data_IF_557212164444
#
_entry.id   IF_557212164444
#
_cell.length_a   1.000
_cell.length_b   1.000
_cell.length_c   1.000
_cell.angle_alpha   90.00
_cell.angle_beta   90.00
_cell.angle_gamma   90.00
#
_symmetry.space_group_name_H-M   'P 1'
#
loop_
_entity.id
_entity.type
_entity.pdbx_description
1 polymer ?
#
# COMPACT_ATOMS: atom_id res chain seq x y z
N UNK A 1 34.89 26.28 52.41
CA UNK A 1 34.78 27.09 51.10
C UNK A 1 35.36 26.15 50.49
N UNK A 2 34.93 25.04 49.77
CA UNK A 2 35.27 24.06 49.07
C UNK A 2 33.77 23.12 48.25
N UNK A 3 32.54 23.24 49.17
CA UNK A 3 31.89 22.64 48.87
C UNK A 3 30.33 23.03 48.23
N UNK A 4 30.24 24.41 48.11
CA UNK A 4 29.91 25.24 46.65
C UNK A 4 30.22 24.90 45.63
N UNK A 5 31.98 25.06 45.61
CA UNK A 5 32.55 24.54 44.30
C UNK A 5 31.85 23.26 43.87
N UNK A 6 32.15 22.43 44.95
CA UNK A 6 31.94 21.03 44.60
C UNK A 6 30.38 20.74 43.93
N UNK A 7 29.31 21.43 43.85
CA UNK A 7 27.99 21.55 44.22
C UNK A 7 28.03 22.07 43.19
N UNK A 8 28.57 23.14 42.27
CA UNK A 8 28.52 24.06 41.18
C UNK A 8 29.44 23.51 40.23
N UNK A 9 29.62 22.46 40.71
CA UNK A 9 30.66 21.48 39.36
C UNK A 9 29.24 20.19 39.30
N UNK A 10 28.86 19.70 40.40
CA UNK A 10 27.30 18.66 40.26
C UNK A 10 26.51 18.83 39.43
N UNK A 11 25.73 20.64 39.65
CA UNK A 11 24.84 21.17 38.80
C UNK A 11 25.19 21.10 37.21
N UNK A 12 27.04 21.44 37.02
CA UNK A 12 26.97 21.52 35.20
C UNK A 12 27.31 20.67 34.76
N UNK A 13 27.59 19.52 35.55
CA UNK A 13 27.80 17.99 35.48
C UNK A 13 26.22 17.68 35.17
N UNK A 14 25.14 17.45 35.77
CA UNK A 14 23.57 17.47 35.95
C UNK A 14 23.07 18.30 34.67
N UNK A 15 23.15 19.60 34.47
CA UNK A 15 22.66 20.34 33.30
C UNK A 15 23.12 20.18 32.16
N UNK A 16 24.53 19.41 31.49
CA UNK A 16 25.41 18.73 30.68
C UNK A 16 24.44 17.08 30.49
N UNK A 17 24.50 16.90 30.92
CA UNK A 17 23.77 15.47 31.53
C UNK A 17 22.70 15.56 30.77
N UNK A 18 21.44 16.30 31.50
CA UNK A 18 20.59 16.39 30.55
C UNK A 18 20.40 16.80 29.33
N UNK A 19 21.42 18.46 28.89
CA UNK A 19 21.33 18.64 27.51
C UNK A 19 22.07 17.57 26.61
N UNK A 20 22.72 16.51 26.81
CA UNK A 20 22.98 15.68 26.11
C UNK A 20 21.88 14.51 25.84
N UNK A 21 21.27 13.77 27.06
CA UNK A 21 19.96 13.38 26.93
C UNK A 21 18.89 13.67 26.30
N UNK A 22 18.67 14.78 25.76
CA UNK A 22 17.85 15.22 25.04
C UNK A 22 18.12 15.23 23.59
N UNK A 23 19.35 15.79 23.64
CA UNK A 23 20.11 15.55 22.25
C UNK A 23 19.74 13.92 22.01
N UNK A 24 20.17 13.33 22.35
CA UNK A 24 20.34 12.06 21.83
C UNK A 24 18.27 11.15 21.97
N UNK A 25 17.99 11.63 22.51
CA UNK A 25 16.11 11.28 22.62
C UNK A 25 15.51 11.79 21.04
N UNK A 26 16.64 13.29 21.24
CA UNK A 26 15.87 13.81 19.42
C UNK A 26 16.63 13.34 18.28
N UNK A 27 17.79 12.47 18.49
CA UNK A 27 18.33 11.59 18.01
C UNK A 27 17.56 10.28 17.56
N UNK A 28 17.23 9.93 18.13
CA UNK A 28 16.62 8.12 18.61
C UNK A 28 15.22 8.33 18.45
N UNK A 29 14.22 9.71 18.40
CA UNK A 29 12.64 9.44 18.02
C UNK A 29 13.04 9.61 16.43
N UNK A 30 14.41 10.51 15.94
CA UNK A 30 14.07 10.60 14.30
C UNK A 30 14.28 9.30 13.88
N UNK A 31 15.18 8.24 14.39
CA UNK A 31 15.85 7.28 13.73
C UNK A 31 14.62 6.21 13.57
N UNK A 32 13.71 6.04 15.07
CA UNK A 32 12.92 5.43 15.42
C UNK A 32 11.14 5.67 14.43
N UNK A 33 11.34 7.04 14.11
CA UNK A 33 10.33 7.27 12.91
C UNK A 33 10.42 6.70 11.66
N UNK A 34 11.96 6.60 11.26
CA UNK A 34 12.06 5.88 9.71
C UNK A 34 11.89 4.65 9.96
N UNK A 35 12.53 4.08 10.94
CA UNK A 35 12.14 2.47 10.91
C UNK A 35 10.96 2.14 11.63
N UNK A 36 9.65 3.08 11.66
CA UNK A 36 8.36 2.86 11.98
C UNK A 36 7.54 2.70 10.87
N UNK A 37 8.26 3.77 9.50
CA UNK A 37 7.53 4.16 8.46
C UNK A 37 7.70 2.46 7.88
N UNK A 38 8.71 2.00 7.92
CA UNK A 38 8.91 1.05 6.86
C UNK A 38 8.28 -0.49 7.47
N UNK A 39 8.14 -0.27 9.09
CA UNK A 39 7.46 -1.57 9.40
C UNK A 39 5.82 -1.14 9.04
N UNK A 40 5.45 -0.09 8.94
CA UNK A 40 4.28 0.31 8.92
C UNK A 40 3.39 -0.25 6.84
N UNK A 41 4.57 0.02 6.15
CA UNK A 41 4.90 -0.83 4.55
C UNK A 41 4.52 -1.91 4.94
N UNK A 42 5.15 -2.55 5.29
CA UNK A 42 5.56 -4.12 5.57
C UNK A 42 4.42 -5.41 5.52
N UNK A 43 3.17 -4.54 6.35
CA UNK A 43 1.74 -5.14 6.52
C UNK A 43 0.80 -4.85 4.90
N UNK A 44 0.51 -3.94 4.37
CA UNK A 44 0.02 -3.77 3.06
C UNK A 44 0.83 -4.64 2.10
N UNK A 45 2.10 -4.84 2.01
CA UNK A 45 2.77 -5.55 1.04
C UNK A 45 2.58 -6.78 1.21
N UNK A 46 2.74 -7.22 2.70
CA UNK A 46 2.49 -8.76 3.04
C UNK A 46 1.30 -9.02 2.29
N UNK A 47 0.50 -8.42 2.65
CA UNK A 47 -1.07 -8.95 2.19
C UNK A 47 -1.25 -9.04 0.58
N UNK A 48 -0.58 -8.09 -0.44
CA UNK A 48 -0.71 -8.26 -2.00
C UNK A 48 0.18 -9.32 -2.47
N UNK A 49 1.21 -9.85 -1.60
CA UNK A 49 2.03 -11.27 -1.56
C UNK A 49 1.66 -12.19 -1.45
N UNK A 50 0.66 -12.35 -0.27
CA UNK A 50 -0.51 -13.82 -0.10
C UNK A 50 -1.48 -13.81 -1.53
N UNK A 51 -2.22 -12.61 -1.91
CA UNK A 51 -3.18 -12.60 -3.04
C UNK A 51 -2.11 -13.79 -4.31
N UNK A 52 -1.04 -12.57 -4.12
CA UNK A 52 0.38 -12.95 -6.09
C UNK A 52 0.11 -14.12 -5.97
N UNK A 53 1.01 -14.79 -4.66
CA UNK A 53 1.61 -16.48 -4.00
C UNK A 53 0.26 -17.30 -4.57
N UNK A 54 -1.41 -16.44 -4.03
CA UNK A 54 -2.11 -17.69 -4.09
C UNK A 54 -2.36 -18.25 -5.94
N UNK A 55 -2.37 -16.74 -6.44
CA UNK A 55 -2.41 -17.10 -7.88
C UNK A 55 -1.42 -17.70 -8.55
N UNK A 56 -0.35 -17.62 -8.11
CA UNK A 56 0.67 -18.60 -8.66
C UNK A 56 1.05 -20.44 -8.22
N UNK A 57 0.33 -20.20 -6.50
CA UNK A 57 0.48 -21.68 -6.56
C UNK A 57 -1.08 -22.69 -7.12
N UNK A 58 -2.35 -21.52 -7.93
CA UNK A 58 -3.34 -21.77 -7.64
C UNK A 58 -3.32 -21.83 -9.45
N UNK A 59 -3.12 -22.79 -10.32
CA UNK A 59 -3.68 -22.55 -11.76
C UNK A 59 -5.38 -22.36 -11.94
N UNK A 60 -6.33 -22.69 -10.67
CA UNK A 60 -7.48 -22.53 -11.18
C UNK A 60 -8.07 -21.05 -10.93
N UNK A 61 -6.84 -20.41 -10.14
CA UNK A 61 -7.70 -19.06 -9.29
C UNK A 61 -6.66 -17.81 -10.65
N UNK A 62 -5.59 -18.55 -11.33
CA UNK A 62 -5.11 -17.85 -12.40
C UNK A 62 -5.70 -17.52 -13.68
N UNK A 63 -6.43 -18.79 -14.48
CA UNK A 63 -7.83 -19.08 -15.16
C UNK A 63 -9.21 -18.04 -14.67
N UNK A 64 -9.57 -18.38 -13.27
CA UNK A 64 -10.77 -17.17 -13.48
C UNK A 64 -10.49 -16.18 -12.98
N UNK A 65 -9.43 -15.45 -12.95
CA UNK A 65 -8.71 -14.21 -12.65
C UNK A 65 -8.70 -13.62 -14.21
N UNK A 66 -7.84 -14.46 -14.87
CA UNK A 66 -8.07 -13.53 -16.80
C UNK A 66 -9.30 -13.78 -16.89
N UNK A 67 -10.00 -15.01 -17.10
CA UNK A 67 -11.34 -15.11 -17.56
C UNK A 67 -12.01 -13.68 -17.65
N UNK A 68 -12.35 -13.78 -15.48
CA UNK A 68 -12.95 -12.67 -15.64
C UNK A 68 -12.37 -11.31 -15.62
N UNK A 69 -11.27 -11.04 -16.07
CA UNK A 69 -10.58 -9.86 -16.34
C UNK A 69 -11.06 -9.57 -17.59
N UNK A 70 -11.04 -10.35 -18.75
CA UNK A 70 -11.11 -10.42 -19.84
C UNK A 70 -13.03 -10.72 -20.23
N UNK A 71 -13.71 -11.77 -19.95
CA UNK A 71 -14.77 -12.24 -19.92
C UNK A 71 -16.08 -12.69 -18.87
N UNK A 72 -15.83 -11.41 -17.92
CA UNK A 72 -16.59 -11.72 -17.02
C UNK A 72 -18.21 -12.02 -17.12
N UNK A 73 -18.48 -11.42 -18.42
CA UNK A 73 -20.36 -11.84 -18.17
C UNK A 73 -20.22 -13.88 -19.02
N UNK A 74 -19.46 -14.07 -18.96
CA UNK A 74 -18.91 -16.10 -19.23
C UNK A 74 -18.92 -16.14 -17.61
N UNK A 75 -18.78 -15.90 -16.60
CA UNK A 75 -18.55 -16.43 -15.55
C UNK A 75 -19.86 -16.70 -15.52
N UNK A 76 -19.63 -17.85 -14.32
CA UNK A 76 -21.12 -18.45 -13.83
C UNK A 76 -21.42 -17.78 -12.35
N UNK A 77 -22.35 -18.03 -11.76
CA UNK A 77 -22.45 -17.18 -10.73
C UNK A 77 -21.74 -17.48 -9.74
N UNK A 78 -20.60 -19.02 -9.04
CA UNK A 78 -20.03 -18.64 -8.33
C UNK A 78 -18.90 -18.46 -8.66
N UNK A 79 -18.46 -18.33 -10.02
CA UNK A 79 -17.09 -17.89 -10.37
C UNK A 79 -16.91 -16.07 -10.16
N UNK A 80 -18.28 -15.74 -10.61
CA UNK A 80 -18.09 -14.04 -11.00
C UNK A 80 -18.22 -13.76 -9.49
N UNK A 81 -18.92 -14.36 -8.21
CA UNK A 81 -19.13 -13.99 -6.82
C UNK A 81 -17.80 -14.11 -6.19
N UNK A 82 -16.43 -14.94 -6.52
CA UNK A 82 -15.01 -15.52 -6.51
C UNK A 82 -14.46 -14.35 -6.79
N UNK A 83 -14.10 -14.09 -8.25
CA UNK A 83 -13.78 -12.63 -8.84
C UNK A 83 -13.92 -11.60 -8.30
N UNK A 84 -15.27 -11.16 -7.93
CA UNK A 84 -15.67 -9.77 -7.20
C UNK A 84 -14.91 -9.85 -5.92
N UNK A 85 -14.76 -11.40 -5.54
CA UNK A 85 -13.91 -11.15 -4.28
C UNK A 85 -12.28 -11.02 -4.27
N UNK A 86 -11.70 -11.44 -5.38
CA UNK A 86 -10.72 -10.95 -5.34
C UNK A 86 -10.43 -9.26 -5.66
N UNK A 87 -11.17 -9.17 -6.32
CA UNK A 87 -11.36 -7.78 -6.90
C UNK A 87 -11.33 -6.85 -5.92
N UNK A 88 -12.23 -6.93 -4.90
CA UNK A 88 -12.09 -6.03 -3.84
C UNK A 88 -11.39 -6.31 -2.79
N UNK A 89 -10.88 -7.21 -2.82
CA UNK A 89 -9.95 -7.73 -1.75
C UNK A 89 -8.45 -6.58 -2.33
N UNK A 90 -8.23 -6.78 -3.63
CA UNK A 90 -6.88 -5.82 -4.19
C UNK A 90 -7.07 -4.55 -4.24
N UNK A 91 -8.48 -3.92 -4.27
CA UNK A 91 -8.17 -2.95 -4.01
C UNK A 91 -9.18 -2.46 -2.49
N UNK A 92 -9.08 -2.98 -1.77
CA UNK A 92 -9.02 -2.57 -0.39
C UNK A 92 -7.68 -2.65 -0.22
N UNK A 93 -6.90 -3.69 -0.19
CA UNK A 93 -5.29 -3.55 -0.11
C UNK A 93 -4.47 -2.59 -0.86
N UNK A 94 -5.04 -2.00 -1.70
CA UNK A 94 -5.00 -0.69 -2.75
C UNK A 94 -4.70 0.58 -1.89
N UNK A 95 -6.29 0.59 -1.26
CA UNK A 95 -6.73 1.92 -0.64
C UNK A 95 -5.85 2.09 0.93
N UNK A 96 -6.00 0.54 1.60
CA UNK A 96 -4.86 0.74 2.32
C UNK A 96 -3.35 1.10 2.21
N UNK A 97 -2.89 0.63 1.45
CA UNK A 97 -1.53 1.10 0.85
C UNK A 97 -1.37 2.47 1.10
N UNK A 98 -2.68 2.62 -0.04
CA UNK A 98 -2.52 4.61 -0.56
C UNK A 98 -2.55 5.37 0.56
N UNK A 99 -3.68 5.01 1.59
CA UNK A 99 -3.54 6.22 2.90
C UNK A 99 -2.52 5.88 3.79
N UNK A 100 -1.46 4.83 3.74
CA UNK A 100 -0.22 5.03 4.41
C UNK A 100 0.90 5.79 3.62
N UNK A 101 0.86 6.52 2.54
CA UNK A 101 1.91 6.94 2.01
C UNK A 101 1.67 8.67 1.75
N UNK A 102 2.07 9.15 2.19
CA UNK A 102 2.55 10.77 2.33
C UNK A 102 2.40 11.27 0.72
N UNK A 103 1.67 11.87 0.44
CA UNK A 103 1.15 12.10 -1.14
C UNK A 103 2.64 12.93 -1.58
N UNK A 104 3.12 13.65 -0.60
CA UNK A 104 4.19 14.24 -1.20
C UNK A 104 5.95 13.83 -1.54
N UNK A 105 5.82 12.44 -0.97
CA UNK A 105 7.26 11.97 -0.66
C UNK A 105 7.65 10.38 -1.71
N UNK A 106 6.24 9.69 -1.74
CA UNK A 106 6.60 8.51 -2.19
C UNK A 106 5.77 8.23 -3.73
N UNK A 107 5.52 9.04 -4.07
CA UNK A 107 4.93 8.25 -5.97
C UNK A 107 5.71 7.65 -6.50
N UNK A 108 6.81 7.07 -6.35
CA UNK A 108 7.73 6.42 -7.46
C UNK A 108 7.45 5.03 -6.79
N UNK A 109 7.24 4.53 -5.27
CA UNK A 109 7.20 3.44 -4.95
C UNK A 109 6.00 2.66 -5.23
N UNK A 110 5.25 3.56 -5.10
CA UNK A 110 3.55 2.81 -5.17
C UNK A 110 3.14 3.16 -6.99
N UNK A 111 3.56 3.81 -7.69
CA UNK A 111 3.54 3.98 -9.39
C UNK A 111 2.89 2.87 -9.76
N UNK A 112 4.25 1.77 -9.41
CA UNK A 112 3.91 0.55 -10.21
C UNK A 112 1.98 0.11 -9.54
N UNK A 113 2.26 -0.16 -8.66
CA UNK A 113 0.71 -1.09 -7.70
C UNK A 113 -0.43 -0.06 -8.12
N UNK A 114 -0.50 1.18 -7.81
CA UNK A 114 -1.37 2.13 -8.72
C UNK A 114 -1.57 1.81 -9.74
N UNK A 115 -0.54 2.08 -10.67
CA UNK A 115 -0.48 1.72 -12.11
C UNK A 115 -1.47 0.57 -12.42
N UNK A 116 -0.71 -0.72 -11.85
CA UNK A 116 -1.75 -2.11 -12.16
C UNK A 116 -3.37 -1.90 -11.68
N UNK A 117 -3.66 -1.10 -10.25
CA UNK A 117 -4.71 -0.60 -10.15
C UNK A 117 -5.82 0.28 -11.06
N UNK A 118 -5.07 1.36 -11.42
CA UNK A 118 -5.75 1.99 -12.61
C UNK A 118 -5.83 1.03 -13.99
N UNK A 119 -4.73 0.39 -14.19
CA UNK A 119 -5.18 -0.69 -15.47
C UNK A 119 -6.25 -1.46 -15.57
N UNK A 120 -6.21 -2.13 -14.19
CA UNK A 120 -7.54 -2.78 -13.78
C UNK A 120 -8.71 -2.54 -14.45
N UNK A 121 -9.27 -1.25 -13.88
CA UNK A 121 -10.06 -0.38 -14.20
C UNK A 121 -10.58 -0.35 -15.13
N UNK A 122 -9.56 -0.33 -16.69
CA UNK A 122 -9.75 -0.22 -17.72
C UNK A 122 -9.99 -1.91 -18.56
N UNK A 123 -9.94 -2.85 -17.63
CA UNK A 123 -10.08 -4.12 -18.53
C UNK A 123 -11.99 -4.21 -18.31
N UNK A 124 -12.38 -4.89 -18.95
CA UNK A 124 -14.09 -5.62 -18.67
C UNK A 124 -14.51 -5.91 -17.51
N UNK A 125 -13.35 -6.62 -17.09
CA UNK A 125 -13.77 -7.39 -15.83
C UNK A 125 -13.73 -6.36 -14.35
N UNK A 126 -12.74 -5.37 -14.97
CA UNK A 126 -12.09 -4.28 -13.87
C UNK A 126 -13.37 -2.94 -13.85
N UNK A 127 -13.92 -2.77 -14.97
CA UNK A 127 -14.94 -2.17 -15.11
C UNK A 127 -17.16 -2.73 -14.42
N UNK A 128 -16.84 -4.56 -15.00
CA UNK A 128 -17.98 -4.89 -13.86
C UNK A 128 -17.83 -4.49 -12.48
N UNK A 129 -16.41 -4.84 -12.06
CA UNK A 129 -16.39 -4.56 -10.73
C UNK A 129 -16.06 -3.13 -10.65
N UNK A 130 -15.90 -2.13 -10.94
CA UNK A 130 -15.93 -0.72 -10.65
C UNK A 130 -18.08 -0.12 -10.40
N UNK A 131 -18.15 -1.06 -11.35
CA UNK A 131 -19.71 -0.14 -11.52
C UNK A 131 -20.36 -1.13 -10.44
N UNK A 132 -20.24 -2.29 -9.57
CA UNK A 132 -20.72 -3.28 -9.24
C UNK A 132 -20.92 -2.53 -7.56
N UNK A 133 -21.55 -2.82 -6.55
CA UNK A 133 -22.31 -1.84 -5.37
C UNK A 133 -21.02 -2.41 -4.52
N UNK A 134 -19.72 -3.66 -4.73
CA UNK A 134 -18.98 -3.75 -3.77
C UNK A 134 -18.37 -2.84 -4.04
N UNK A 135 -17.87 -2.11 -5.07
CA UNK A 135 -17.02 -0.98 -4.84
C UNK A 135 -17.05 0.13 -4.07
N UNK A 136 -18.03 0.17 -3.75
CA UNK A 136 -18.76 1.63 -3.37
C UNK A 136 -18.40 1.45 -1.58
N UNK A 137 -17.80 0.20 -1.34
CA UNK A 137 -16.66 0.03 0.12
C UNK A 137 -15.70 1.27 0.37
N UNK A 138 -14.71 1.19 -1.19
CA UNK A 138 -13.89 2.26 -1.51
C UNK A 138 -14.03 3.68 -0.94
N UNK A 139 -12.97 4.14 -0.42
CA UNK A 139 -13.33 5.68 -0.03
C UNK A 139 -13.51 6.79 -1.26
N UNK A 140 -14.45 7.83 -1.47
CA UNK A 140 -14.50 8.69 -2.93
C UNK A 140 -12.87 9.23 -3.33
N UNK A 141 -11.88 9.44 -1.99
CA UNK A 141 -10.49 10.08 -2.52
C UNK A 141 -9.76 9.02 -3.10
N UNK A 142 -9.93 7.83 -2.53
CA UNK A 142 -9.24 6.36 -3.41
C UNK A 142 -9.65 6.20 -4.55
N UNK A 143 -10.99 6.68 -5.15
CA UNK A 143 -11.35 6.02 -6.23
C UNK A 143 -11.02 7.14 -7.63
N UNK A 144 -11.25 8.46 -7.43
CA UNK A 144 -11.11 9.54 -7.80
C UNK A 144 -9.26 9.56 -8.43
N UNK A 145 -8.76 8.80 -7.41
CA UNK A 145 -6.89 8.71 -7.30
C UNK A 145 -6.94 7.29 -8.34
N UNK A 146 -7.36 6.65 -8.70
CA UNK A 146 -7.61 5.41 -9.70
C UNK A 146 -8.06 6.07 -10.02
N UNK A 147 -8.60 7.09 -11.19
CA UNK A 147 -9.71 7.33 -12.09
C UNK A 147 -8.85 8.23 -12.53
N UNK A 148 -7.62 9.26 -12.05
CA UNK A 148 -7.52 10.29 -12.48
C UNK A 148 -5.86 10.28 -12.80
N UNK A 149 -5.45 8.90 -12.26
CA UNK A 149 -4.23 8.72 -12.65
C UNK A 149 -3.54 8.10 -14.73
N UNK A 150 -2.88 9.36 -15.11
CA UNK A 150 -2.22 7.74 -15.84
C UNK A 150 -0.46 7.47 -15.39
N UNK A 151 -0.62 6.35 -15.13
CA UNK A 151 0.73 5.91 -14.71
C UNK A 151 1.64 5.15 -15.95
N UNK A 152 1.49 5.41 -17.10
CA UNK A 152 2.12 5.25 -18.45
C UNK A 152 2.50 3.15 -18.18
N UNK A 153 1.89 2.63 -17.62
CA UNK A 153 2.63 1.09 -17.47
C UNK A 153 1.39 0.45 -17.80
N UNK A 154 0.02 0.72 -18.29
CA UNK A 154 -0.90 -0.07 -18.82
C UNK A 154 -0.83 -1.26 -19.79
N UNK A 155 0.33 -0.73 -20.73
CA UNK A 155 1.09 -1.88 -21.58
C UNK A 155 2.13 -2.75 -20.92
N UNK A 156 2.60 -3.03 -19.68
CA UNK A 156 3.33 -4.01 -19.16
C UNK A 156 2.48 -4.83 -18.57
N UNK A 157 1.09 -4.27 -18.22
CA UNK A 157 0.32 -5.47 -18.01
C UNK A 157 -0.64 -6.11 -18.63
N UNK A 158 -0.33 -5.34 -20.26
CA UNK A 158 -1.00 -6.28 -21.21
C UNK A 158 -0.57 -7.72 -21.48
N UNK A 159 -1.18 -8.40 -21.21
CA UNK A 159 -0.68 -9.55 -21.35
C UNK A 159 -1.48 -10.49 -23.03
N UNK A 160 -2.75 -9.67 -23.35
CA UNK A 160 -3.72 -10.37 -24.55
C UNK A 160 -2.80 -9.73 -25.99
N UNK A 161 -1.43 -9.98 -26.05
CA UNK A 161 -0.86 -9.34 -27.49
C UNK A 161 0.48 -10.79 -27.10
N UNK A 162 0.63 -11.51 -26.31
CA UNK A 162 1.60 -12.48 -25.83
C UNK A 162 1.25 -14.48 -27.08
N UNK A 163 0.49 -14.01 -27.06
CA UNK A 163 -0.42 -15.11 -28.46
C UNK A 163 0.47 -15.19 -29.00
#
# INVERSE_FOLDING_TARGET
>A
MNWEALGAIGELLGAAGVVISLAYLGVQIRATRETNKKAVLQVPYGKYNDIRQSVIERPELAELFLNGLDHPEALGRNELFRFMAICETLFLNGEELWLLFDKKVEEERISNTMGYLAYFIETPGGKAFWNHPQSQNLTPGFRKFVEGHDYGGVERFNLAGQD
#
